data_IF_914023730375
#
_entry.id   IF_914023730375
#
_cell.length_a   1.000
_cell.length_b   1.000
_cell.length_c   1.000
_cell.angle_alpha   90.00
_cell.angle_beta   90.00
_cell.angle_gamma   90.00
#
_symmetry.space_group_name_H-M   'P 1'
#
loop_
_entity.id
_entity.type
_entity.pdbx_description
1 polymer ?
#
# COMPACT_ATOMS: atom_id res chain seq x y z
N UNK A 1 3.50 -0.49 -1.45
CA UNK A 1 3.15 -1.49 -1.06
C UNK A 1 3.50 -1.93 0.25
N UNK A 2 2.55 -3.50 0.56
CA UNK A 2 2.43 -4.12 1.84
C UNK A 2 2.28 -5.75 1.23
N UNK A 3 3.25 -6.10 2.10
CA UNK A 3 3.33 -7.30 1.79
C UNK A 3 3.22 -8.24 3.44
N UNK A 4 1.94 -9.19 3.95
CA UNK A 4 1.60 -9.58 5.20
C UNK A 4 3.09 -10.85 5.46
N UNK A 5 3.56 -11.08 6.57
CA UNK A 5 4.76 -11.66 6.76
C UNK A 5 4.20 -12.11 8.21
N UNK A 6 4.93 -13.82 8.50
CA UNK A 6 4.39 -14.59 9.04
C UNK A 6 5.80 -14.23 10.41
N UNK A 7 6.34 -13.92 9.96
CA UNK A 7 7.82 -13.73 10.90
C UNK A 7 8.60 -12.17 10.73
N UNK A 8 8.58 -11.22 11.42
CA UNK A 8 9.75 -10.04 11.30
C UNK A 8 10.84 -9.85 11.78
N UNK A 9 11.73 -10.91 11.66
CA UNK A 9 12.68 -10.80 12.23
C UNK A 9 13.89 -9.65 11.31
N UNK A 10 15.01 -9.11 11.88
CA UNK A 10 15.50 -7.96 11.16
C UNK A 10 15.55 -8.49 9.06
N UNK A 11 16.40 -9.96 9.48
CA UNK A 11 16.83 -10.85 8.12
C UNK A 11 15.40 -10.90 7.43
N UNK A 12 14.26 -10.83 7.82
CA UNK A 12 12.67 -11.12 7.09
C UNK A 12 12.56 -9.96 6.54
N UNK A 13 12.61 -8.31 7.48
CA UNK A 13 12.46 -7.58 6.76
C UNK A 13 13.43 -7.05 5.63
N UNK A 14 14.69 -6.94 5.66
CA UNK A 14 15.34 -7.20 4.64
C UNK A 14 15.33 -8.08 3.46
N UNK A 15 14.65 -8.95 3.49
CA UNK A 15 14.40 -9.76 2.17
C UNK A 15 13.24 -9.44 1.78
N UNK A 16 12.33 -9.18 2.58
CA UNK A 16 10.91 -8.42 2.01
C UNK A 16 11.09 -7.02 1.80
N UNK A 17 11.87 -6.32 1.78
CA UNK A 17 12.37 -5.06 1.36
C UNK A 17 13.32 -5.24 0.28
N UNK A 18 14.07 -6.27 0.02
CA UNK A 18 14.67 -6.51 -1.25
C UNK A 18 13.40 -6.85 -2.89
N UNK A 19 12.61 -7.29 -2.29
CA UNK A 19 11.32 -7.87 -2.80
C UNK A 19 10.33 -7.32 -3.53
N UNK A 20 10.10 -6.26 -2.35
CA UNK A 20 9.02 -4.95 -2.65
C UNK A 20 9.72 -4.18 -3.52
N UNK A 21 10.53 -4.03 -2.81
CA UNK A 21 10.94 -2.68 -3.32
C UNK A 21 12.33 -2.50 -4.41
N UNK A 22 13.22 -3.07 -4.41
CA UNK A 22 14.47 -2.93 -4.67
C UNK A 22 13.84 -3.48 -6.67
N UNK A 23 13.03 -4.88 -6.45
CA UNK A 23 13.34 -5.42 -7.41
C UNK A 23 11.98 -4.93 -8.12
N UNK A 24 11.30 -3.54 -7.87
CA UNK A 24 10.12 -2.98 -8.51
C UNK A 24 10.39 -1.38 -8.84
N UNK A 25 11.88 -1.05 -8.11
CA UNK A 25 11.74 0.51 -8.19
C UNK A 25 13.69 0.79 -8.39
N UNK A 26 14.00 -0.43 -8.23
CA UNK A 26 15.88 -0.41 -7.88
C UNK A 26 15.89 0.11 -6.86
N UNK A 27 17.60 0.31 -6.19
CA UNK A 27 17.94 0.86 -4.90
C UNK A 27 17.99 1.95 -4.70
N UNK A 28 17.09 2.22 -3.75
CA UNK A 28 16.94 3.67 -3.48
C UNK A 28 18.69 3.97 -2.80
N UNK A 29 18.71 5.63 -3.31
CA UNK A 29 19.93 5.84 -2.72
C UNK A 29 20.10 6.65 -1.08
N UNK A 30 18.71 6.50 -0.65
CA UNK A 30 18.37 6.64 1.13
C UNK A 30 16.92 5.92 1.32
N UNK A 31 17.62 5.22 2.36
CA UNK A 31 15.98 4.39 3.14
C UNK A 31 16.06 5.39 4.10
N UNK A 32 15.31 5.94 4.37
CA UNK A 32 14.55 6.78 5.73
C UNK A 32 13.61 5.77 6.81
N UNK A 33 13.75 5.26 7.75
CA UNK A 33 13.02 4.43 8.84
C UNK A 33 13.03 5.09 9.90
N UNK A 34 11.98 4.49 10.71
CA UNK A 34 11.90 4.91 12.15
C UNK A 34 13.18 4.21 12.75
N UNK A 35 12.78 4.24 14.33
CA UNK A 35 13.63 3.57 15.02
C UNK A 35 13.53 1.96 15.69
N UNK A 36 12.87 1.47 14.74
CA UNK A 36 12.43 0.24 14.95
C UNK A 36 13.54 -1.13 15.24
N UNK A 37 13.75 -1.58 16.00
CA UNK A 37 15.31 -2.62 16.04
C UNK A 37 15.45 -3.20 15.31
N UNK A 38 14.43 -3.23 14.00
CA UNK A 38 14.35 -4.38 12.76
C UNK A 38 15.27 -3.22 11.88
N UNK A 39 15.12 -1.94 11.83
CA UNK A 39 15.43 -1.68 10.71
C UNK A 39 17.20 -0.88 11.21
N UNK A 40 16.93 -1.00 12.63
CA UNK A 40 18.02 -0.45 13.46
C UNK A 40 19.24 -1.58 13.55
N UNK A 41 19.17 -2.82 13.32
CA UNK A 41 20.11 -3.79 13.14
C UNK A 41 21.27 -3.75 12.39
N UNK A 42 22.70 -4.43 12.83
CA UNK A 42 23.06 -4.76 12.20
C UNK A 42 22.67 -5.35 10.83
N UNK A 43 22.03 -6.53 11.05
CA UNK A 43 21.87 -7.02 9.66
C UNK A 43 20.86 -6.30 8.59
N UNK A 44 20.04 -5.28 8.93
CA UNK A 44 19.36 -4.61 8.09
C UNK A 44 20.72 -3.38 7.74
N UNK A 45 21.51 -2.88 8.51
CA UNK A 45 22.83 -1.85 8.71
C UNK A 45 23.64 -2.88 6.99
N UNK A 46 24.30 -3.81 7.41
CA UNK A 46 24.40 -4.45 6.36
C UNK A 46 24.13 -4.80 5.06
N UNK A 47 22.58 -5.14 4.97
CA UNK A 47 21.89 -5.14 3.85
C UNK A 47 21.78 -3.83 3.05
N UNK A 48 22.03 -2.62 3.67
CA UNK A 48 21.29 -1.66 3.42
C UNK A 48 22.77 -1.39 2.59
N UNK A 49 23.97 -1.15 2.66
CA UNK A 49 25.15 -1.26 2.48
C UNK A 49 25.56 -1.97 1.27
N UNK A 50 25.36 -3.62 1.56
CA UNK A 50 25.55 -4.74 0.36
C UNK A 50 24.76 -3.70 -1.14
N UNK A 51 23.37 -2.83 -0.75
CA UNK A 51 22.53 -2.52 -1.36
C UNK A 51 22.74 -0.72 -2.26
N UNK A 52 24.38 -0.70 -1.83
CA UNK A 52 24.71 0.93 -1.61
C UNK A 52 23.70 1.79 -1.57
N UNK A 53 22.66 1.65 -0.43
CA UNK A 53 21.81 2.61 -0.05
C UNK A 53 21.98 3.21 1.07
N UNK A 54 22.08 4.21 1.34
CA UNK A 54 22.34 4.96 2.77
C UNK A 54 21.19 4.73 3.57
N UNK A 55 21.36 4.35 5.20
CA UNK A 55 20.39 4.07 5.94
C UNK A 55 20.36 5.46 7.07
N UNK A 56 19.37 6.26 7.42
CA UNK A 56 18.95 7.10 8.04
C UNK A 56 17.74 6.87 9.02
N UNK A 57 17.90 6.63 10.15
CA UNK A 57 16.91 7.02 10.73
C UNK A 57 16.26 8.13 11.39
N UNK A 58 15.04 8.45 11.23
CA UNK A 58 14.45 9.51 11.85
C UNK A 58 14.42 9.79 13.06
N UNK A 59 14.53 11.38 13.58
CA UNK A 59 14.50 11.98 14.66
C UNK A 59 13.59 11.90 15.30
N UNK A 60 13.16 11.22 16.34
CA UNK A 60 12.10 11.23 17.51
C UNK A 60 11.21 12.29 17.02
N UNK A 61 9.36 11.92 16.66
CA UNK A 61 8.76 13.31 15.80
C UNK A 61 9.19 14.95 15.45
N UNK A 62 9.10 14.25 14.08
CA UNK A 62 9.31 15.39 12.99
C UNK A 62 8.02 15.02 12.06
N UNK A 63 6.67 15.66 12.51
CA UNK A 63 5.45 15.58 11.78
C UNK A 63 5.09 15.80 10.31
N UNK A 64 6.09 17.00 10.40
CA UNK A 64 6.31 17.87 8.71
C UNK A 64 7.48 16.98 8.27
N UNK A 65 8.23 16.18 8.18
CA UNK A 65 8.61 15.63 7.75
C UNK A 65 8.25 13.75 6.58
N UNK A 66 7.45 13.68 8.32
CA UNK A 66 6.92 12.01 7.45
C UNK A 66 5.60 12.14 7.57
N UNK A 67 4.76 13.25 7.71
CA UNK A 67 3.28 13.45 7.73
C UNK A 67 2.48 12.43 6.43
N UNK A 68 3.55 12.52 5.12
CA UNK A 68 2.59 11.92 3.72
C UNK A 68 2.75 10.40 4.47
N UNK A 69 3.74 9.70 4.65
CA UNK A 69 4.30 8.11 4.92
C UNK A 69 3.25 8.07 5.96
N UNK A 70 3.04 8.79 6.92
CA UNK A 70 2.19 8.26 8.63
C UNK A 70 0.57 8.19 8.10
N UNK A 71 0.50 9.21 7.09
CA UNK A 71 -1.01 9.38 6.59
C UNK A 71 -1.24 8.13 5.63
N UNK A 72 -0.53 7.99 4.96
CA UNK A 72 -0.61 6.32 3.91
C UNK A 72 -0.92 5.21 4.74
N UNK A 73 0.03 4.97 5.80
CA UNK A 73 0.61 3.70 6.19
C UNK A 73 -0.51 3.98 7.27
N UNK A 74 -1.02 5.19 8.19
CA UNK A 74 -2.73 4.90 8.90
C UNK A 74 -3.96 4.47 8.08
N UNK A 75 -3.73 5.08 6.94
CA UNK A 75 -4.81 4.67 6.28
C UNK A 75 -5.12 3.14 6.03
N UNK A 76 -3.80 2.45 5.60
CA UNK A 76 -3.99 1.04 5.07
C UNK A 76 -4.13 0.36 6.57
N UNK A 77 -3.36 0.70 7.42
CA UNK A 77 -3.69 -0.48 8.92
C UNK A 77 -4.94 0.28 9.10
N UNK A 78 -5.70 1.29 9.30
CA UNK A 78 -7.10 1.54 9.82
C UNK A 78 -8.43 0.68 9.31
N UNK A 79 -7.77 0.72 7.68
CA UNK A 79 -8.69 0.06 6.91
C UNK A 79 -8.69 -1.16 6.51
N UNK A 80 -7.34 -2.34 6.66
CA UNK A 80 -7.14 -3.15 7.20
C UNK A 80 -7.96 -4.18 8.39
N UNK A 81 -7.59 -2.94 10.18
CA UNK A 81 -8.38 -3.42 10.84
C UNK A 81 -9.62 -3.41 11.34
N UNK A 82 -9.90 -2.65 10.48
CA UNK A 82 -11.73 -2.94 10.59
C UNK A 82 -12.17 -3.81 9.70
N UNK A 83 -11.80 -4.09 8.49
CA UNK A 83 -12.14 -5.26 7.63
C UNK A 83 -11.82 -6.76 8.63
N UNK A 84 -10.50 -7.07 9.19
CA UNK A 84 -10.39 -8.29 10.32
C UNK A 84 -11.12 -8.24 11.89
N UNK A 85 -11.53 -6.99 11.95
CA UNK A 85 -12.49 -7.32 12.88
C UNK A 85 -13.77 -8.06 12.42
N UNK A 86 -13.98 -8.43 11.25
CA UNK A 86 -15.53 -9.31 10.91
C UNK A 86 -14.79 -10.58 10.74
N UNK A 87 -15.46 -11.57 11.95
CA UNK A 87 -14.97 -12.59 12.04
C UNK A 87 -15.07 -13.92 10.44
N UNK A 88 -15.99 -13.26 9.95
CA UNK A 88 -15.76 -13.66 8.07
C UNK A 88 -15.40 -13.33 7.44
N UNK A 89 -14.55 -12.69 7.37
CA UNK A 89 -13.16 -12.34 6.74
C UNK A 89 -11.66 -11.59 7.23
N UNK A 90 -11.29 -14.04 7.13
CA UNK A 90 -10.37 -13.79 7.54
C UNK A 90 -9.32 -13.85 6.02
N UNK A 91 -9.36 -13.34 5.40
CA UNK A 91 -8.66 -13.13 4.37
C UNK A 91 -8.02 -11.61 4.24
N UNK A 92 -7.75 -10.91 5.07
CA UNK A 92 -7.20 -9.63 5.18
C UNK A 92 -6.09 -9.28 4.64
N UNK A 93 -5.13 -10.36 4.69
CA UNK A 93 -3.37 -10.38 3.94
C UNK A 93 -3.50 -10.51 2.57
N UNK A 94 -4.98 -10.92 1.55
CA UNK A 94 -4.97 -11.15 0.50
C UNK A 94 -5.70 -9.51 0.02
N UNK A 95 -6.60 -8.94 0.96
CA UNK A 95 -7.26 -7.93 0.96
C UNK A 95 -6.59 -6.73 1.05
N UNK A 96 -5.23 -6.79 2.10
CA UNK A 96 -4.41 -5.57 1.94
C UNK A 96 -3.37 -5.00 0.62
N UNK A 97 -3.39 -5.72 -0.13
CA UNK A 97 -2.62 -6.00 -0.89
C UNK A 97 -3.36 -5.27 -2.60
N UNK A 98 -4.66 -5.50 -2.47
CA UNK A 98 -5.47 -4.52 -3.37
C UNK A 98 -5.96 -3.67 -2.58
N UNK A 99 -6.47 -3.59 -1.34
CA UNK A 99 -6.23 -2.06 -0.52
C UNK A 99 -5.04 -0.63 -0.97
N UNK A 100 -3.90 -1.61 -0.59
CA UNK A 100 -2.69 -0.45 -1.14
C UNK A 100 -2.35 -0.12 -2.58
N UNK A 101 -2.89 -1.14 -3.59
CA UNK A 101 -2.98 -0.93 -4.91
C UNK A 101 -4.12 0.25 -5.24
N UNK A 102 -5.55 -0.14 -4.59
CA UNK A 102 -6.46 0.56 -5.17
C UNK A 102 -5.88 2.35 -4.33
N UNK A 103 -5.63 2.36 -3.01
CA UNK A 103 -4.52 3.55 -2.87
C UNK A 103 -4.19 4.40 -3.33
N UNK A 104 -3.10 3.14 -4.16
CA UNK A 104 -1.61 3.93 -4.66
C UNK A 104 -2.65 4.48 -6.73
N UNK A 105 -3.53 4.18 -6.84
CA UNK A 105 -4.48 4.42 -7.86
C UNK A 105 -5.62 5.62 -7.83
N UNK A 106 -6.07 6.21 -6.51
CA UNK A 106 -6.52 6.81 -6.25
C UNK A 106 -6.04 8.09 -6.24
N UNK A 107 -6.65 9.08 -7.09
CA UNK A 107 -6.72 10.67 -7.38
C UNK A 107 -6.16 11.05 -5.95
N UNK A 108 -4.26 11.67 -5.69
CA UNK A 108 -4.49 12.42 -4.75
C UNK A 108 -4.50 13.85 -5.26
N UNK A 109 -5.19 14.77 -4.33
CA UNK A 109 -5.37 15.66 -4.42
C UNK A 109 -4.57 16.94 -4.19
N UNK A 110 -3.37 16.54 -3.55
CA UNK A 110 -1.81 17.16 -3.15
C UNK A 110 -1.21 17.12 -4.09
N UNK A 111 -1.49 16.00 -4.70
CA UNK A 111 -0.17 15.74 -6.21
C UNK A 111 -0.77 16.01 -7.68
N UNK A 112 -1.69 15.85 -7.58
CA UNK A 112 -3.13 16.22 -8.84
C UNK A 112 -2.86 15.30 -9.61
N UNK A 113 -2.53 14.00 -9.31
CA UNK A 113 -2.39 12.74 -9.80
C UNK A 113 -2.65 11.75 -9.04
N UNK A 114 -2.18 10.22 -9.39
CA UNK A 114 -2.45 9.21 -8.62
C UNK A 114 -0.49 8.48 -8.24
N UNK A 115 -0.46 8.17 -7.21
CA UNK A 115 1.15 8.05 -6.97
C UNK A 115 1.27 7.06 -7.34
N UNK A 116 0.64 5.86 -8.36
CA UNK A 116 1.19 4.92 -9.34
C UNK A 116 1.69 5.42 -10.58
N UNK A 117 0.94 6.52 -11.03
CA UNK A 117 1.40 7.38 -12.45
C UNK A 117 2.34 8.18 -12.09
N UNK A 118 2.51 8.45 -10.89
CA UNK A 118 3.77 9.82 -10.95
C UNK A 118 5.22 8.61 -10.48
N UNK A 119 4.67 7.09 -10.28
CA UNK A 119 6.16 6.70 -10.26
C UNK A 119 6.59 5.71 -11.41
N UNK A 120 5.16 5.33 -12.09
CA UNK A 120 5.66 4.42 -13.12
C UNK A 120 5.51 5.31 -14.60
N UNK A 121 4.92 6.69 -14.33
CA UNK A 121 4.62 6.86 -15.72
C UNK A 121 4.04 6.67 -17.01
N UNK A 122 2.70 5.76 -16.12
CA UNK A 122 1.64 5.60 -17.26
C UNK A 122 0.46 4.97 -15.88
N UNK A 123 -0.53 5.07 -16.32
CA UNK A 123 -1.77 4.87 -16.22
C UNK A 123 -2.21 3.59 -15.22
N UNK A 124 -2.57 3.07 -14.39
CA UNK A 124 -2.44 1.56 -13.93
C UNK A 124 -3.53 0.93 -15.02
N UNK A 125 -3.52 0.23 -15.87
CA UNK A 125 -5.26 -0.78 -16.17
C UNK A 125 -5.13 -1.93 -15.15
N UNK A 126 -6.35 -1.47 -14.49
CA UNK A 126 -6.80 -2.30 -13.25
C UNK A 126 -7.30 -4.11 -14.13
N UNK A 127 -6.66 -4.83 -13.36
CA UNK A 127 -7.44 -6.24 -13.98
C UNK A 127 -8.96 -6.30 -14.60
N UNK A 128 -9.77 -5.33 -13.96
CA UNK A 128 -11.20 -5.40 -14.50
C UNK A 128 -10.85 -4.87 -15.71
N UNK A 129 -10.28 -3.43 -16.35
CA UNK A 129 -10.62 -2.47 -17.33
C UNK A 129 -10.06 -4.32 -18.43
N UNK A 130 -8.63 -4.59 -17.87
CA UNK A 130 -8.20 -5.37 -18.71
C UNK A 130 -9.05 -6.50 -19.30
N UNK A 131 -10.17 -6.87 -18.20
CA UNK A 131 -10.99 -8.31 -18.32
C UNK A 131 -11.90 -8.21 -18.88
N UNK A 132 -12.11 -6.87 -18.83
CA UNK A 132 -13.38 -5.89 -19.38
C UNK A 132 -12.95 -5.70 -21.44
N UNK A 133 -11.93 -5.88 -21.86
CA UNK A 133 -11.88 -6.47 -23.24
C UNK A 133 -11.56 -7.18 -23.35
N UNK A 134 -10.96 -8.51 -22.73
CA UNK A 134 -10.33 -9.84 -22.90
C UNK A 134 -11.77 -10.88 -23.43
N UNK A 135 -12.73 -10.79 -23.54
CA UNK A 135 -14.25 -11.55 -23.67
C UNK A 135 -14.78 -11.38 -25.12
N UNK A 136 -14.01 -10.95 -25.95
CA UNK A 136 -14.96 -11.36 -27.39
C UNK A 136 -14.38 -12.61 -28.01
N UNK A 137 -13.23 -13.22 -27.84
CA UNK A 137 -13.19 -14.86 -28.44
C UNK A 137 -13.29 -15.87 -27.24
N UNK A 138 -14.09 -16.39 -27.85
CA UNK A 138 -13.88 -18.21 -27.47
C UNK A 138 -14.41 -18.49 -26.36
N UNK A 139 -15.11 -19.52 -26.65
CA UNK A 139 -16.82 -20.61 -24.93
C UNK A 139 -15.40 -21.78 -25.31
N UNK A 140 -15.62 -22.08 -24.08
CA UNK A 140 -15.47 -23.19 -23.42
C UNK A 140 -13.71 -23.44 -22.68
N UNK A 141 -14.29 -23.14 -21.67
CA UNK A 141 -13.06 -23.82 -20.22
C UNK A 141 -12.37 -22.79 -19.78
N UNK A 142 -13.24 -22.11 -18.87
CA UNK A 142 -12.89 -20.64 -17.66
C UNK A 142 -13.69 -21.15 -16.53
N UNK A 143 -14.08 -22.18 -15.84
CA UNK A 143 -14.44 -22.46 -15.14
C UNK A 143 -13.71 -21.34 -13.58
N UNK A 144 -12.72 -21.75 -13.57
CA UNK A 144 -11.83 -21.33 -12.80
C UNK A 144 -11.49 -19.75 -13.22
N UNK A 145 -11.08 -19.89 -14.08
CA UNK A 145 -10.55 -18.30 -14.43
C UNK A 145 -11.80 -17.06 -14.21
N UNK A 146 -13.65 -17.94 -14.88
CA UNK A 146 -14.68 -16.95 -14.47
C UNK A 146 -14.92 -16.93 -12.39
N UNK A 147 -14.20 -17.90 -11.71
CA UNK A 147 -14.33 -17.87 -10.46
C UNK A 147 -13.61 -17.21 -9.57
N UNK A 148 -12.04 -16.95 -10.43
CA UNK A 148 -11.41 -16.37 -10.08
C UNK A 148 -11.50 -14.52 -10.15
N UNK A 149 -12.30 -14.14 -11.57
CA UNK A 149 -12.60 -13.37 -11.73
C UNK A 149 -13.18 -12.58 -10.75
N UNK A 150 -14.78 -13.61 -10.40
CA UNK A 150 -15.78 -12.77 -9.68
C UNK A 150 -15.03 -12.88 -7.98
N UNK A 151 -13.89 -13.46 -7.59
CA UNK A 151 -13.31 -13.53 -6.59
C UNK A 151 -12.26 -11.97 -6.38
N UNK A 152 -11.70 -12.30 -7.55
CA UNK A 152 -10.97 -10.52 -8.09
C UNK A 152 -11.42 -9.57 -7.82
N UNK A 153 -12.76 -9.53 -8.79
CA UNK A 153 -13.71 -8.40 -8.28
C UNK A 153 -14.53 -8.07 -6.96
N UNK A 154 -14.42 -8.42 -6.44
CA UNK A 154 -15.26 -9.03 -5.11
C UNK A 154 -14.13 -8.31 -4.25
N UNK A 155 -12.93 -8.60 -4.29
CA UNK A 155 -12.10 -8.53 -3.16
C UNK A 155 -11.30 -7.08 -3.59
N UNK A 156 -11.45 -6.42 -5.33
CA UNK A 156 -11.63 -4.85 -5.38
C UNK A 156 -12.18 -4.31 -5.09
N UNK A 157 -13.84 -4.65 -5.22
CA UNK A 157 -14.71 -3.20 -4.86
C UNK A 157 -15.01 -3.31 -3.16
N UNK A 158 -14.47 -4.91 -2.60
CA UNK A 158 -14.25 -4.11 -0.96
C UNK A 158 -13.26 -2.79 -0.94
N UNK A 159 -11.85 -3.50 -1.61
CA UNK A 159 -10.93 -2.61 -1.28
C UNK A 159 -10.98 -0.79 -1.67
N UNK A 160 -11.34 -0.60 -2.75
CA UNK A 160 -12.03 0.41 -3.10
C UNK A 160 -13.19 1.07 -2.58
N UNK A 161 -14.01 0.61 -1.64
CA UNK A 161 -15.35 1.11 -1.13
C UNK A 161 -14.56 1.44 0.35
N UNK A 162 -13.33 0.66 0.74
CA UNK A 162 -12.63 0.83 2.20
C UNK A 162 -11.63 1.87 2.01
N UNK A 163 -11.28 2.57 0.28
CA UNK A 163 -10.38 3.24 0.22
C UNK A 163 -11.06 4.52 0.20
N UNK A 164 -12.72 4.75 -0.34
CA UNK A 164 -12.93 5.86 -0.56
C UNK A 164 -13.43 5.94 1.15
N UNK A 165 -14.26 5.57 1.51
CA UNK A 165 -14.83 5.55 2.96
C UNK A 165 -13.61 6.21 4.26
N UNK A 166 -12.48 5.68 3.92
CA UNK A 166 -11.24 6.28 4.55
C UNK A 166 -10.78 7.81 4.04
N UNK A 167 -11.09 7.72 2.66
CA UNK A 167 -10.49 9.32 1.91
C UNK A 167 -12.10 10.25 2.47
N UNK A 168 -12.77 9.74 2.40
CA UNK A 168 -13.93 10.84 2.84
C UNK A 168 -14.17 10.96 4.61
N UNK A 169 -13.99 9.99 5.47
CA UNK A 169 -14.08 10.19 6.81
C UNK A 169 -12.32 11.44 6.97
N UNK A 170 -11.71 11.27 6.39
CA UNK A 170 -10.28 12.13 6.65
C UNK A 170 -10.12 13.05 6.02
N UNK A 171 -10.78 13.38 5.25
CA UNK A 171 -11.33 14.63 4.48
C UNK A 171 -12.18 15.24 5.47
N UNK A 172 -13.40 15.00 5.83
CA UNK A 172 -14.26 15.55 6.70
C UNK A 172 -13.70 16.06 8.05
N UNK A 173 -12.50 15.08 8.65
CA UNK A 173 -11.34 15.63 10.16
C UNK A 173 -10.93 16.50 9.56
N UNK A 174 -10.21 16.96 9.11
CA UNK A 174 -9.52 17.68 8.25
C UNK A 174 -10.50 19.24 8.07
N UNK A 175 -11.48 18.83 7.92
CA UNK A 175 -12.30 20.21 7.44
C UNK A 175 -13.08 20.71 8.68
N UNK A 176 -12.91 19.90 9.53
CA UNK A 176 -13.63 20.35 11.24
C UNK A 176 -12.10 20.70 12.22
N UNK A 177 -11.18 20.39 11.96
CA UNK A 177 -9.68 20.23 12.52
C UNK A 177 -9.12 21.79 12.00
N UNK A 178 -9.72 22.37 10.85
CA UNK A 178 -9.38 23.37 9.86
C UNK A 178 -9.93 24.81 10.79
N UNK A 179 -11.86 24.27 11.00
CA UNK A 179 -12.87 25.04 11.49
C UNK A 179 -12.38 25.49 12.78
N UNK A 180 -11.92 24.47 13.41
CA UNK A 180 -11.55 24.70 15.04
C UNK A 180 -10.17 25.33 14.80
N UNK A 181 -9.58 25.63 13.98
CA UNK A 181 -8.50 26.24 14.01
C UNK A 181 -8.66 27.63 13.63
N UNK A 182 -9.69 27.99 13.36
CA UNK A 182 -9.98 29.39 12.77
C UNK A 182 -10.73 29.97 13.75
N UNK A 183 -11.48 29.58 14.71
CA UNK A 183 -12.79 29.94 15.81
C UNK A 183 -11.69 30.76 17.60
#
# INVERSE_FOLDING_TARGET
MGKAMADTSALRVAQVFEECVYRRFGAPSLIRHDRDPRFMSEVFQAFAEVMQSRSRATLSYRPQANGQQERSVKTVTQSVRVYAEDPLQQDWDEIVEKLIFAINNSHDSTRKDTPFYLVHGWDARSTLRAMSSSLKRGVGRQSDALAWRREANRQQEIALGMAKEYQATEKARRAQKHNESLS
#
